data_IF_598916549956
#
_entry.id   IF_598916549956
#
_cell.length_a   1.000
_cell.length_b   1.000
_cell.length_c   1.000
_cell.angle_alpha   90.00
_cell.angle_beta   90.00
_cell.angle_gamma   90.00
#
_symmetry.space_group_name_H-M   'P 1'
#
loop_
_entity.id
_entity.type
_entity.pdbx_description
1 polymer ?
#
# COMPACT_ATOMS: atom_id res chain seq x y z
N UNK A 1 -4.35 39.98 21.45
CA UNK A 1 -3.62 39.53 20.99
C UNK A 1 -4.26 38.53 19.63
N UNK A 2 -4.45 38.48 18.45
CA UNK A 2 -4.83 38.05 17.56
C UNK A 2 -3.72 36.59 16.80
N UNK A 3 -3.63 35.06 17.18
CA UNK A 3 -2.81 34.55 16.43
C UNK A 3 -2.90 35.04 14.76
N UNK A 4 -1.63 35.05 14.35
CA UNK A 4 -1.69 35.27 13.02
C UNK A 4 -2.53 34.72 11.66
N UNK A 5 -3.17 35.15 10.50
CA UNK A 5 -3.81 34.04 9.76
C UNK A 5 -3.03 33.31 8.79
N UNK A 6 -1.46 33.33 9.20
CA UNK A 6 -0.64 32.33 8.43
C UNK A 6 -0.77 30.87 9.13
N UNK A 7 -0.60 31.27 10.51
CA UNK A 7 -0.70 29.64 11.04
C UNK A 7 -2.07 28.35 10.56
N UNK A 8 -3.31 29.51 10.53
CA UNK A 8 -4.43 28.95 10.40
C UNK A 8 -4.47 28.29 8.88
N UNK A 9 -3.78 28.77 7.94
CA UNK A 9 -3.38 28.17 7.28
C UNK A 9 -2.34 26.65 6.64
N UNK A 10 -1.46 26.85 7.43
CA UNK A 10 -0.80 25.63 7.33
C UNK A 10 -1.04 24.64 8.22
N UNK A 11 -2.08 24.60 9.16
CA UNK A 11 -2.41 23.67 9.93
C UNK A 11 -3.39 22.67 8.80
N UNK A 12 -4.07 24.10 7.79
CA UNK A 12 -5.32 23.03 6.94
C UNK A 12 -4.46 22.17 5.95
N UNK A 13 -3.01 22.69 5.24
CA UNK A 13 -2.64 21.87 4.58
C UNK A 13 -2.42 20.64 4.84
N UNK A 14 -1.68 20.12 6.05
CA UNK A 14 -1.50 19.28 6.59
C UNK A 14 -2.67 18.36 6.69
N UNK A 15 -3.82 18.33 7.04
CA UNK A 15 -5.27 17.82 6.74
C UNK A 15 -5.67 17.43 5.78
N UNK A 16 -5.09 18.13 4.64
CA UNK A 16 -5.22 17.75 3.54
C UNK A 16 -4.45 16.82 2.47
N UNK A 17 -3.26 16.47 2.42
CA UNK A 17 -2.11 15.55 2.49
C UNK A 17 -2.59 14.10 3.30
N UNK A 18 -3.31 14.10 4.38
CA UNK A 18 -3.23 13.01 4.69
C UNK A 18 -4.95 11.74 4.26
N UNK A 19 -5.92 12.94 3.95
CA UNK A 19 -6.50 12.44 2.73
C UNK A 19 -6.88 11.90 2.03
N UNK A 20 -5.94 12.63 0.95
CA UNK A 20 -5.96 12.45 -0.27
C UNK A 20 -5.13 10.89 -0.30
N UNK A 21 -4.23 10.44 0.38
CA UNK A 21 -3.80 9.13 0.40
C UNK A 21 -4.50 8.10 1.23
N UNK A 22 -5.17 7.97 2.03
CA UNK A 22 -6.75 7.58 2.31
C UNK A 22 -7.39 6.91 1.25
N UNK A 23 -7.76 8.20 0.39
CA UNK A 23 -8.85 8.10 -0.63
C UNK A 23 -8.11 7.03 -1.87
N UNK A 24 -6.87 7.30 -1.96
CA UNK A 24 -5.62 6.15 -2.57
C UNK A 24 -6.12 5.10 -2.49
N UNK A 25 -5.76 4.57 -1.30
CA UNK A 25 -6.60 3.05 -0.83
C UNK A 25 -7.73 2.53 -1.03
N UNK A 26 -8.46 3.55 -0.93
CA UNK A 26 -10.02 2.94 -1.29
C UNK A 26 -10.28 3.10 -2.18
N UNK A 27 -9.87 4.04 -3.40
CA UNK A 27 -10.14 3.89 -4.27
C UNK A 27 -9.82 2.61 -5.25
N UNK A 28 -8.50 2.34 -4.99
CA UNK A 28 -7.54 0.86 -5.34
C UNK A 28 -8.25 -0.18 -4.84
N UNK A 29 -8.58 -0.35 -3.66
CA UNK A 29 -9.45 -1.44 -3.25
C UNK A 29 -10.70 -2.29 -3.17
N UNK A 30 -11.40 -0.64 -3.72
CA UNK A 30 -12.68 -0.83 -4.52
C UNK A 30 -12.67 -1.46 -6.34
N UNK A 31 -11.51 -0.70 -6.82
CA UNK A 31 -11.19 -1.22 -8.30
C UNK A 31 -10.32 -2.26 -8.29
N UNK A 32 -10.24 -3.16 -7.09
CA UNK A 32 -9.65 -4.76 -7.49
C UNK A 32 -10.27 -5.53 -6.27
N UNK A 33 -10.98 -5.20 -5.74
CA UNK A 33 -11.96 -5.87 -4.32
C UNK A 33 -11.10 -5.71 -3.39
N UNK A 34 -10.09 -5.51 -2.69
CA UNK A 34 -8.99 -5.77 -1.85
C UNK A 34 -9.69 -4.75 -0.70
N UNK A 35 -9.28 -5.18 0.54
CA UNK A 35 -9.70 -4.68 1.90
C UNK A 35 -8.58 -3.16 1.51
N UNK A 36 -9.14 -2.03 1.42
CA UNK A 36 -8.31 -0.84 1.67
C UNK A 36 -7.25 -0.73 3.34
N UNK A 37 -7.80 -1.25 4.03
CA UNK A 37 -6.88 -1.44 5.06
C UNK A 37 -5.64 -2.58 4.80
N UNK A 38 -5.83 -3.53 4.19
CA UNK A 38 -4.63 -4.53 4.01
C UNK A 38 -3.96 -4.15 2.93
N UNK A 39 -4.00 -2.96 1.69
CA UNK A 39 -3.17 -2.10 1.31
C UNK A 39 -2.66 -1.25 1.90
N UNK A 40 -2.89 -0.86 2.60
CA UNK A 40 -2.45 0.33 3.88
C UNK A 40 -1.44 -0.45 4.53
N UNK A 41 -1.18 -1.64 5.23
CA UNK A 41 -0.83 -2.57 5.90
C UNK A 41 0.50 -2.89 5.02
N UNK A 42 0.12 -3.32 3.86
CA UNK A 42 1.11 -3.74 2.77
C UNK A 42 2.17 -2.15 2.84
N UNK A 43 1.65 -1.31 2.19
CA UNK A 43 2.68 -0.09 2.26
C UNK A 43 3.26 0.05 3.48
N UNK A 44 2.84 0.11 4.76
CA UNK A 44 3.21 0.03 6.23
C UNK A 44 4.95 -0.58 5.94
N UNK A 45 4.38 -1.80 5.77
CA UNK A 45 5.33 -2.89 5.71
C UNK A 45 6.47 -2.88 4.55
N UNK A 46 6.01 -2.33 3.65
CA UNK A 46 7.46 -1.67 2.23
C UNK A 46 7.95 -0.75 2.84
N UNK A 47 7.63 -0.03 2.57
CA UNK A 47 8.74 1.84 3.26
C UNK A 47 8.02 2.31 3.98
N UNK A 48 6.84 2.30 5.26
CA UNK A 48 6.75 2.59 6.40
C UNK A 48 5.77 4.41 6.00
N UNK A 49 5.26 3.73 4.55
CA UNK A 49 4.54 5.13 3.89
C UNK A 49 5.05 6.04 3.33
N UNK A 50 6.46 6.07 2.83
CA UNK A 50 7.62 6.48 2.24
C UNK A 50 6.96 6.26 1.07
N UNK A 51 6.64 7.56 0.13
CA UNK A 51 6.45 7.68 -1.19
C UNK A 51 7.71 7.56 -2.19
N UNK A 52 8.69 8.21 -1.81
CA UNK A 52 10.05 7.90 -2.17
C UNK A 52 11.04 7.32 -1.62
N UNK A 53 10.69 5.92 -1.13
CA UNK A 53 11.59 5.16 -1.01
C UNK A 53 11.56 4.14 -1.77
N UNK A 54 13.47 3.92 -2.01
CA UNK A 54 13.60 3.03 -3.11
C UNK A 54 15.06 1.72 -2.63
N UNK A 55 14.73 0.94 -2.94
CA UNK A 55 15.87 -0.37 -2.82
C UNK A 55 16.59 -0.80 -3.81
N UNK A 56 17.65 -0.79 -3.89
CA UNK A 56 18.61 -1.61 -4.78
C UNK A 56 18.88 -3.01 -4.97
N UNK A 57 18.20 -3.91 -5.60
CA UNK A 57 18.62 -5.59 -5.48
C UNK A 57 20.07 -5.96 -5.70
N UNK A 58 20.55 -6.69 -4.90
CA UNK A 58 21.68 -7.61 -6.00
C UNK A 58 21.28 -8.26 -7.52
N UNK A 59 20.30 -8.44 -7.58
CA UNK A 59 20.48 -8.83 -9.04
C UNK A 59 20.02 -7.46 -10.12
N UNK A 60 20.23 -6.56 -10.15
CA UNK A 60 20.05 -5.09 -10.44
C UNK A 60 18.38 -4.87 -10.52
N UNK A 61 17.50 -5.27 -9.89
CA UNK A 61 16.09 -4.44 -10.06
C UNK A 61 16.28 -3.76 -8.29
N UNK A 62 14.86 -3.83 -9.10
CA UNK A 62 14.99 -1.96 -7.38
C UNK A 62 13.33 -2.55 -7.71
N UNK A 63 13.04 -2.21 -6.09
CA UNK A 63 12.16 -1.52 -5.64
C UNK A 63 11.74 -0.22 -5.25
N UNK A 64 10.25 0.56 -5.54
CA UNK A 64 10.24 1.86 -5.75
C UNK A 64 8.98 2.44 -5.31
N UNK A 65 9.05 3.56 -4.12
CA UNK A 65 7.86 3.95 -3.81
C UNK A 65 7.59 3.54 -2.63
N UNK A 66 5.80 4.15 -2.89
CA UNK A 66 5.16 3.66 -1.41
C UNK A 66 5.30 2.55 -1.52
N UNK A 67 4.69 1.40 -1.98
CA UNK A 67 4.03 0.08 -2.41
C UNK A 67 5.28 -1.30 -3.01
N UNK A 68 7.01 -0.30 -2.61
CA UNK A 68 8.04 -0.54 -3.33
C UNK A 68 7.67 -1.78 -4.96
N UNK A 69 7.27 -1.37 -5.90
CA UNK A 69 7.03 -1.36 -6.78
C UNK A 69 8.36 -2.22 -7.63
N UNK A 70 8.56 -3.59 -7.66
CA UNK A 70 9.64 -4.04 -7.95
C UNK A 70 9.71 -3.43 -10.20
N UNK A 71 11.11 -2.95 -10.33
CA UNK A 71 11.29 -2.22 -11.39
C UNK A 71 10.82 -3.48 -12.68
N UNK A 72 10.92 -5.02 -12.02
CA UNK A 72 10.82 -6.03 -13.75
C UNK A 72 9.20 -5.54 -13.88
N UNK A 73 8.37 -5.25 -13.04
CA UNK A 73 7.07 -5.10 -13.69
C UNK A 73 6.33 -3.44 -14.16
N UNK A 74 7.61 -2.96 -14.40
CA UNK A 74 7.86 -1.47 -15.58
C UNK A 74 7.20 -1.76 -16.81
N UNK A 75 7.56 -2.55 -17.40
CA UNK A 75 7.18 -2.68 -19.00
C UNK A 75 5.85 -3.37 -19.16
N UNK A 76 5.07 -4.17 -17.95
CA UNK A 76 3.83 -4.79 -17.87
C UNK A 76 2.96 -3.16 -17.82
N UNK A 77 3.59 -1.97 -16.28
CA UNK A 77 2.87 -1.08 -15.96
C UNK A 77 3.25 0.52 -17.45
N UNK A 78 4.19 0.03 -18.38
CA UNK A 78 4.06 1.28 -19.50
C UNK A 78 2.85 0.93 -19.98
N UNK A 79 2.27 -0.17 -20.26
CA UNK A 79 0.68 -0.01 -21.03
C UNK A 79 -0.19 0.70 -20.31
N UNK A 80 -0.01 1.12 -19.00
CA UNK A 80 -1.07 1.77 -18.89
C UNK A 80 -0.76 3.44 -19.20
N UNK A 81 0.43 3.58 -18.85
CA UNK A 81 1.16 4.57 -18.63
C UNK A 81 2.04 4.88 -17.90
N UNK A 82 2.23 3.89 -17.30
CA UNK A 82 2.99 3.99 -15.74
C UNK A 82 4.58 3.99 -15.85
N UNK A 83 5.49 4.90 -15.86
CA UNK A 83 7.09 5.13 -15.85
C UNK A 83 7.54 5.28 -14.28
N UNK A 84 8.36 4.91 -13.90
CA UNK A 84 9.16 4.82 -12.77
C UNK A 84 9.17 6.01 -11.77
N UNK A 85 9.22 7.41 -12.18
CA UNK A 85 9.04 8.21 -11.92
C UNK A 85 7.91 8.46 -11.42
N UNK A 86 6.61 8.29 -12.09
CA UNK A 86 5.19 7.65 -11.20
C UNK A 86 5.10 7.55 -10.22
N UNK A 87 5.66 6.52 -9.88
CA UNK A 87 5.79 5.49 -8.73
C UNK A 87 6.20 5.87 -7.85
N UNK A 88 7.65 6.94 -7.89
CA UNK A 88 7.90 8.00 -6.78
C UNK A 88 7.40 8.84 -6.43
N UNK A 89 6.94 9.91 -7.46
CA UNK A 89 6.39 10.68 -7.29
C UNK A 89 4.46 11.34 -6.99
N UNK A 90 4.16 10.32 -7.35
CA UNK A 90 2.89 10.08 -7.71
C UNK A 90 2.12 8.94 -6.24
N UNK A 91 1.71 9.31 -5.33
CA UNK A 91 1.75 8.07 -3.91
C UNK A 91 0.38 7.17 -4.45
N UNK A 92 -0.83 7.68 -5.31
CA UNK A 92 -1.79 6.83 -5.38
C UNK A 92 -1.80 6.09 -6.64
N UNK A 93 -0.82 6.55 -7.65
CA UNK A 93 -0.19 5.42 -8.63
C UNK A 93 0.59 4.54 -8.17
N UNK A 94 1.21 4.37 -7.08
CA UNK A 94 1.92 3.63 -6.61
C UNK A 94 1.00 2.97 -5.53
N UNK A 95 0.45 2.89 -5.10
CA UNK A 95 -0.82 2.12 -4.39
C UNK A 95 -1.50 1.42 -5.57
N UNK A 96 -2.33 1.88 -6.54
CA UNK A 96 -2.91 1.53 -7.31
C UNK A 96 -2.15 0.21 -7.87
N UNK A 97 -1.01 0.91 -8.39
CA UNK A 97 0.32 -0.33 -9.28
C UNK A 97 0.30 -1.68 -8.06
N UNK A 98 0.72 -1.60 -6.75
CA UNK A 98 0.55 -2.89 -5.68
C UNK A 98 -0.61 -3.16 -5.60
N UNK A 99 -2.15 -2.73 -5.56
CA UNK A 99 -2.97 -3.47 -5.89
C UNK A 99 -3.20 -4.35 -7.04
N UNK A 100 -2.37 -3.86 -8.19
CA UNK A 100 -3.08 -4.52 -9.04
C UNK A 100 -2.29 -5.62 -9.39
N UNK A 101 -0.67 -5.29 -8.73
CA UNK A 101 0.15 -6.31 -8.52
C UNK A 101 -0.34 -7.95 -7.64
N UNK A 102 -0.57 -7.48 -6.12
CA UNK A 102 -1.59 -8.27 -5.26
C UNK A 102 -2.65 -9.09 -6.10
N UNK A 103 -3.71 -8.31 -6.93
CA UNK A 103 -4.90 -8.53 -8.04
C UNK A 103 -4.68 -10.04 -8.43
N UNK A 104 -3.29 -9.79 -9.26
CA UNK A 104 -2.49 -10.49 -9.75
C UNK A 104 -2.26 -11.64 -9.11
N UNK A 105 -1.35 -11.77 -7.76
CA UNK A 105 -1.80 -12.90 -6.99
C UNK A 105 -2.72 -13.73 -6.63
N UNK A 106 -3.61 -12.65 -6.55
CA UNK A 106 -5.33 -13.17 -5.87
C UNK A 106 -6.09 -13.99 -6.65
N UNK A 107 -5.84 -14.03 -7.82
CA UNK A 107 -6.10 -14.54 -8.90
C UNK A 107 -5.71 -15.57 -9.12
N UNK A 108 -4.08 -15.91 -9.20
CA UNK A 108 -3.81 -17.41 -9.49
C UNK A 108 -3.69 -18.07 -7.92
N UNK A 109 -3.71 -17.52 -6.68
CA UNK A 109 -3.74 -18.05 -5.36
C UNK A 109 -5.15 -18.35 -4.74
N UNK A 110 -5.88 -17.39 -4.57
CA UNK A 110 -6.83 -17.49 -4.17
C UNK A 110 -6.47 -15.73 -3.33
N UNK A 111 -8.19 -15.25 -3.01
CA UNK A 111 -7.75 -14.54 -2.17
C UNK A 111 -7.32 -15.00 -0.21
N UNK A 112 -6.49 -14.13 0.20
CA UNK A 112 -5.63 -14.84 1.09
C UNK A 112 -4.21 -15.03 1.19
N UNK A 113 -3.31 -14.80 2.37
CA UNK A 113 -2.44 -14.47 2.92
C UNK A 113 -0.94 -15.52 2.20
N UNK A 114 -1.92 -16.10 1.44
CA UNK A 114 -0.62 -17.01 0.06
C UNK A 114 -0.27 -15.69 -0.74
N UNK A 115 -1.41 -15.05 -1.38
CA UNK A 115 -1.56 -13.80 -2.36
C UNK A 115 -0.67 -13.11 -1.85
N UNK A 116 -0.56 -12.58 -0.79
CA UNK A 116 -0.02 -11.41 0.09
C UNK A 116 1.43 -11.76 0.34
N UNK A 117 1.86 -12.96 0.92
CA UNK A 117 2.91 -13.43 1.06
C UNK A 117 4.32 -13.19 -0.65
N UNK A 118 3.27 -13.85 -1.58
CA UNK A 118 3.93 -13.99 -2.65
C UNK A 118 3.62 -12.36 -3.81
N UNK A 119 3.30 -11.37 -2.95
CA UNK A 119 3.39 -9.99 -2.81
C UNK A 119 5.40 -9.53 -3.34
N UNK A 120 5.52 -9.95 -2.31
CA UNK A 120 6.96 -9.86 -1.53
C UNK A 120 7.97 -11.28 -2.37
N UNK A 121 7.49 -12.67 -2.06
CA UNK A 121 8.52 -13.28 -2.83
C UNK A 121 8.44 -14.05 -3.90
N UNK A 122 7.12 -13.62 -4.39
CA UNK A 122 6.78 -14.68 -5.72
C UNK A 122 5.88 -15.94 -5.59
N UNK A 123 6.03 -16.33 -6.16
CA UNK A 123 5.32 -17.47 -6.52
C UNK A 123 6.24 -19.17 -6.02
N UNK A 124 7.64 -18.97 -6.57
CA UNK A 124 8.23 -20.06 -6.24
C UNK A 124 8.26 -21.10 -5.38
N UNK A 125 8.74 -22.50 -5.32
CA UNK A 125 8.49 -23.13 -3.95
C UNK A 125 9.14 -23.12 -3.03
N UNK A 126 10.30 -22.51 -3.67
CA UNK A 126 11.86 -22.81 -2.65
C UNK A 126 11.65 -21.50 -1.93
N UNK A 127 10.52 -20.21 -2.13
CA UNK A 127 10.09 -18.97 -1.14
C UNK A 127 9.29 -19.53 -0.51
N UNK A 128 8.67 -20.32 -0.03
CA UNK A 128 7.79 -20.52 0.57
C UNK A 128 7.49 -20.26 2.41
N UNK A 129 9.30 -20.24 2.83
CA UNK A 129 9.01 -19.55 4.39
C UNK A 129 9.14 -18.18 4.20
N UNK A 130 10.05 -17.39 3.19
CA UNK A 130 9.98 -15.76 2.94
C UNK A 130 8.51 -15.48 2.88
N UNK A 131 7.76 -16.03 2.04
CA UNK A 131 6.57 -15.65 1.81
C UNK A 131 5.31 -16.10 3.05
N UNK A 132 5.47 -17.02 3.92
CA UNK A 132 4.66 -16.64 5.08
C UNK A 132 5.32 -15.96 6.03
N UNK A 133 6.52 -15.67 6.38
CA UNK A 133 7.08 -13.96 6.88
C UNK A 133 6.58 -12.89 6.69
N UNK A 134 6.54 -12.90 5.01
CA UNK A 134 6.11 -11.27 5.19
C UNK A 134 4.75 -11.20 5.32
N UNK A 135 3.71 -12.29 4.97
CA UNK A 135 2.37 -12.56 5.23
C UNK A 135 2.50 -12.34 6.62
N UNK A 136 2.90 -12.91 7.90
CA UNK A 136 2.29 -12.37 9.20
C UNK A 136 3.03 -11.17 9.55
N UNK A 137 4.47 -10.54 9.05
CA UNK A 137 4.49 -8.67 8.89
C UNK A 137 3.24 -7.90 8.65
N UNK A 138 2.55 -7.89 7.52
CA UNK A 138 1.41 -7.27 6.69
C UNK A 138 0.45 -7.57 8.02
N UNK A 139 0.06 -8.96 8.10
CA UNK A 139 -1.18 -9.51 9.04
C UNK A 139 -1.13 -8.74 10.87
N UNK A 140 0.46 -8.65 10.96
CA UNK A 140 0.67 -7.96 12.43
C UNK A 140 0.08 -6.02 12.47
N UNK A 141 0.22 -5.62 11.37
CA UNK A 141 -0.34 -4.51 11.19
C UNK A 141 -1.49 -4.55 10.76
N UNK A 142 -2.15 -5.18 10.26
CA UNK A 142 -3.38 -5.27 9.35
C UNK A 142 -4.94 -5.60 10.76
N UNK A 143 -4.31 -6.31 11.47
CA UNK A 143 -4.85 -6.78 12.62
C UNK A 143 -5.06 -5.63 13.42
N UNK A 144 -3.97 -5.35 13.73
CA UNK A 144 -4.09 -3.80 14.51
C UNK A 144 -5.31 -2.67 13.94
N UNK A 145 -5.27 -2.45 12.87
CA UNK A 145 -6.28 -1.22 11.91
C UNK A 145 -7.43 -2.35 11.94
N UNK A 146 -7.87 -3.15 11.83
CA UNK A 146 -9.14 -3.33 12.17
C UNK A 146 -9.10 -3.42 13.64
N UNK A 147 -8.82 -3.32 14.23
CA UNK A 147 -9.06 -3.22 15.96
C UNK A 147 -9.47 -2.11 16.20
N UNK A 148 -8.48 -1.09 15.59
CA UNK A 148 -8.69 0.41 15.81
C UNK A 148 -10.00 0.87 14.41
N UNK A 149 -10.51 0.03 13.89
CA UNK A 149 -11.61 0.49 13.14
C UNK A 149 -12.95 0.08 13.85
N UNK A 150 -12.97 -1.14 14.54
CA UNK A 150 -13.64 -1.47 15.71
C UNK A 150 -14.20 -0.74 16.50
N UNK A 151 -12.98 -0.36 17.54
CA UNK A 151 -13.64 0.55 18.17
C UNK A 151 -13.53 2.01 17.99
N UNK A 152 -13.48 2.70 16.62
CA UNK A 152 -14.32 3.67 16.10
C UNK A 152 -15.35 3.28 16.09
N UNK A 153 -15.95 2.50 15.62
CA UNK A 153 -17.44 2.17 15.02
C UNK A 153 -18.10 1.98 16.20
N UNK A 154 -17.61 1.59 17.40
CA UNK A 154 -18.17 1.61 18.65
C UNK A 154 -18.37 2.55 19.09
N UNK A 155 -17.77 3.53 18.90
CA UNK A 155 -17.98 5.41 19.98
C UNK A 155 -18.24 5.76 18.67
N UNK A 156 -19.00 5.75 17.76
CA UNK A 156 -19.46 6.31 16.71
C UNK A 156 -21.01 5.79 16.50
N UNK A 157 -21.11 4.60 17.40
CA UNK A 157 -22.80 4.04 17.75
C UNK A 157 -23.21 3.28 16.16
N UNK A 158 -22.27 3.59 15.42
CA UNK A 158 -22.22 2.94 13.87
C UNK A 158 -22.44 1.30 14.05
N UNK A 159 -23.25 0.38 14.42
CA UNK A 159 -23.14 -1.50 14.15
C UNK A 159 -22.45 -1.64 12.56
N UNK A 160 -21.67 -2.43 12.83
CA UNK A 160 -20.95 -3.31 11.56
C UNK A 160 -22.15 -3.96 11.01
#
# INVERSE_FOLDING_TARGET
>A
MHPPLAALLALAALFNVSSGLANCFQDAGERYRIDPLLLYAIAQVESGLNPRARHDNRDGSRDIGLMQINSRHLPALAAFGIAERNLQEEPCTSVMAGAWILARFVQRLGYGWQAVGAYNAGTASERDARRERYAQQVWAYYAKLLERRRAGALRSGTRP
#
